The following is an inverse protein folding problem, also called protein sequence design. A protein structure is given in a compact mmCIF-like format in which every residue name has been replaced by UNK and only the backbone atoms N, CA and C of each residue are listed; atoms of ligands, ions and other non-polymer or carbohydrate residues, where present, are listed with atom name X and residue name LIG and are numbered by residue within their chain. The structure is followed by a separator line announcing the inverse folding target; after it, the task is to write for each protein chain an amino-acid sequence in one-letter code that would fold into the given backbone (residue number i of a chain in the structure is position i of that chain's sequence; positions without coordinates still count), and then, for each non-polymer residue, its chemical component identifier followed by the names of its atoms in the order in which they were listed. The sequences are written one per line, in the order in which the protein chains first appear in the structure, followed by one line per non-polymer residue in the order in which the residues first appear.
data_IF_938195892067
#
_entry.id   IF_938195892067
#
_cell.length_a   1.000
_cell.length_b   1.000
_cell.length_c   1.000
_cell.angle_alpha   90.00
_cell.angle_beta   90.00
_cell.angle_gamma   90.00
#
_symmetry.space_group_name_H-M   'P 1'
#
loop_
_entity.id
_entity.type
_entity.pdbx_description
1 polymer ?
#
# COMPACT_ATOMS: atom_id res chain seq x y z
N UNK A 1 -19.88 -37.37 -40.94
CA UNK A 1 -19.06 -37.87 -40.00
C UNK A 1 -18.42 -37.40 -40.06
N UNK A 2 -17.12 -37.43 -41.00
CA UNK A 2 -15.67 -36.72 -40.14
C UNK A 2 -15.83 -35.46 -40.19
N UNK A 3 -16.74 -34.47 -40.82
CA UNK A 3 -16.73 -32.71 -40.55
C UNK A 3 -17.40 -32.66 -39.27
N UNK A 4 -18.03 -33.51 -38.91
CA UNK A 4 -18.88 -32.85 -37.55
C UNK A 4 -17.93 -33.26 -36.46
N UNK A 5 -17.10 -34.21 -36.26
CA UNK A 5 -16.11 -34.74 -35.55
C UNK A 5 -14.83 -33.64 -35.41
N UNK A 6 -14.65 -33.01 -36.53
CA UNK A 6 -13.79 -31.60 -36.38
C UNK A 6 -14.42 -30.77 -35.79
N UNK A 7 -15.32 -30.81 -36.36
CA UNK A 7 -16.15 -29.08 -34.86
C UNK A 7 -16.18 -29.05 -33.94
N UNK A 8 -16.30 -30.14 -33.48
CA UNK A 8 -16.68 -30.70 -31.98
C UNK A 8 -15.26 -30.66 -31.26
N UNK A 9 -14.20 -30.65 -32.00
CA UNK A 9 -12.42 -31.05 -31.52
C UNK A 9 -12.19 -29.29 -31.71
N UNK A 10 -12.98 -28.62 -32.78
CA UNK A 10 -12.32 -26.93 -32.61
C UNK A 10 -13.21 -26.23 -31.30
N UNK A 11 -14.19 -26.67 -31.03
CA UNK A 11 -14.98 -26.05 -29.93
C UNK A 11 -14.34 -26.27 -28.67
N UNK A 12 -13.42 -27.69 -28.31
CA UNK A 12 -12.67 -27.86 -27.46
C UNK A 12 -11.50 -27.42 -27.27
N UNK A 13 -10.93 -26.88 -28.13
CA UNK A 13 -9.65 -26.20 -28.22
C UNK A 13 -9.89 -24.80 -27.58
N UNK A 14 -11.13 -24.10 -27.78
CA UNK A 14 -10.95 -22.76 -27.32
C UNK A 14 -11.85 -22.18 -26.04
N UNK A 15 -11.82 -23.37 -25.20
CA UNK A 15 -12.38 -23.59 -23.97
C UNK A 15 -11.04 -23.46 -23.06
N UNK A 16 -9.93 -23.19 -23.52
CA UNK A 16 -8.66 -23.37 -22.73
C UNK A 16 -7.95 -22.53 -22.19
N UNK A 17 -8.45 -20.88 -22.04
CA UNK A 17 -7.97 -19.51 -21.91
C UNK A 17 -9.64 -18.92 -20.85
N UNK A 18 -9.99 -19.79 -19.80
CA UNK A 18 -10.96 -18.75 -19.06
C UNK A 18 -9.75 -17.60 -18.42
N UNK A 19 -9.63 -16.22 -19.00
CA UNK A 19 -9.26 -15.58 -18.12
C UNK A 19 -9.82 -15.23 -16.93
N UNK A 20 -9.12 -15.60 -15.77
CA UNK A 20 -8.90 -15.86 -14.36
C UNK A 20 -10.33 -13.93 -14.17
N UNK A 21 -10.71 -14.03 -14.14
CA UNK A 21 -12.06 -12.38 -14.29
C UNK A 21 -12.25 -12.56 -12.76
N UNK A 22 -12.20 -13.73 -11.49
CA UNK A 22 -12.68 -13.97 -10.29
C UNK A 22 -11.30 -12.95 -9.70
N UNK A 23 -11.55 -12.81 -8.52
CA UNK A 23 -10.59 -12.45 -7.72
C UNK A 23 -10.26 -12.76 -6.07
N UNK A 24 -9.47 -13.04 -5.40
CA UNK A 24 -8.13 -12.32 -5.95
C UNK A 24 -6.98 -13.32 -6.93
N UNK A 25 -5.98 -12.69 -7.38
CA UNK A 25 -5.39 -13.07 -8.69
C UNK A 25 -3.85 -12.96 -8.02
N UNK A 26 -3.43 -12.70 -7.17
CA UNK A 26 -1.86 -12.25 -6.88
C UNK A 26 -1.99 -13.25 -5.48
N UNK A 27 -1.01 -14.61 -5.58
CA UNK A 27 -0.53 -15.20 -4.42
C UNK A 27 -1.87 -16.28 -4.36
N UNK A 28 -2.92 -15.89 -4.19
CA UNK A 28 -4.01 -16.92 -4.18
C UNK A 28 -5.02 -16.59 -5.20
N UNK A 29 -5.89 -17.16 -5.10
CA UNK A 29 -7.58 -17.89 -6.07
C UNK A 29 -8.47 -17.91 -5.30
N UNK A 30 -9.50 -18.16 -5.75
CA UNK A 30 -10.94 -17.41 -4.71
C UNK A 30 -11.33 -19.24 -4.74
N UNK A 31 -10.84 -20.44 -5.79
CA UNK A 31 -11.05 -21.80 -5.50
C UNK A 31 -10.16 -22.06 -4.46
N UNK A 32 -8.93 -21.74 -3.99
CA UNK A 32 -7.82 -22.30 -3.65
C UNK A 32 -8.52 -21.95 -1.75
N UNK A 33 -9.57 -21.13 -1.60
CA UNK A 33 -9.93 -21.41 -0.25
C UNK A 33 -10.16 -22.02 0.78
N UNK A 34 -10.84 -23.28 0.38
CA UNK A 34 -10.63 -24.37 1.18
C UNK A 34 -9.45 -24.72 1.20
N UNK A 35 -8.21 -25.04 0.41
CA UNK A 35 -7.14 -25.79 0.78
C UNK A 35 -6.22 -24.96 1.45
N UNK A 36 -6.19 -23.07 1.93
CA UNK A 36 -5.91 -22.72 2.40
C UNK A 36 -6.38 -22.56 3.86
N UNK A 37 -7.67 -22.66 3.84
CA UNK A 37 -8.14 -22.92 4.97
C UNK A 37 -7.70 -24.09 6.36
N UNK A 38 -8.16 -24.97 5.13
CA UNK A 38 -6.97 -26.41 5.79
C UNK A 38 -5.57 -26.47 6.14
N UNK A 39 -5.03 -25.75 5.30
CA UNK A 39 -3.17 -25.22 6.30
C UNK A 39 -3.41 -24.37 7.01
N UNK A 40 -4.22 -23.51 7.12
CA UNK A 40 -4.11 -22.60 8.42
C UNK A 40 -4.11 -23.43 9.59
N UNK A 41 -5.70 -24.18 9.80
CA UNK A 41 -5.48 -25.46 10.69
C UNK A 41 -4.62 -26.47 11.04
N UNK A 42 -3.77 -26.66 10.04
CA UNK A 42 -2.69 -28.00 10.44
C UNK A 42 -1.29 -27.50 10.48
N UNK A 43 -0.99 -26.31 9.87
CA UNK A 43 0.33 -25.54 9.72
C UNK A 43 0.50 -25.06 10.53
N UNK A 44 1.44 -24.87 11.88
CA UNK A 44 1.70 -23.97 12.95
C UNK A 44 1.73 -22.74 12.05
N UNK A 45 3.36 -22.69 11.31
CA UNK A 45 3.70 -21.43 10.81
C UNK A 45 2.82 -20.44 10.04
N UNK A 46 1.80 -21.18 9.20
CA UNK A 46 1.09 -20.38 8.72
C UNK A 46 -0.51 -20.09 9.28
N UNK A 47 -0.29 -20.48 10.51
CA UNK A 47 -1.24 -19.47 11.39
C UNK A 47 -0.43 -18.11 12.15
N UNK A 48 1.11 -18.61 12.41
CA UNK A 48 1.22 -17.80 12.93
C UNK A 48 1.24 -16.86 12.00
N UNK A 49 1.92 -16.72 10.69
CA UNK A 49 1.89 -15.91 9.44
C UNK A 49 0.78 -14.99 9.53
N UNK A 50 -0.61 -15.74 9.46
CA UNK A 50 -1.80 -14.85 9.55
C UNK A 50 -2.28 -14.22 10.83
N UNK A 51 -1.80 -15.00 11.90
CA UNK A 51 -2.13 -13.88 13.27
C UNK A 51 -1.23 -12.38 13.19
N UNK A 52 0.28 -12.71 12.72
CA UNK A 52 1.23 -11.62 12.03
C UNK A 52 -0.05 -10.62 11.37
N UNK A 53 -0.40 -10.65 10.61
CA UNK A 53 -0.89 -10.00 9.37
C UNK A 53 -2.37 -9.36 9.79
N UNK A 54 -2.88 -10.01 10.70
CA UNK A 54 -4.31 -9.44 10.99
C UNK A 54 -3.90 -8.70 12.55
N UNK A 55 -3.05 -8.90 13.48
CA UNK A 55 -2.80 -8.29 14.54
C UNK A 55 -1.83 -7.01 13.92
N UNK A 56 -1.28 -6.70 13.13
CA UNK A 56 -0.57 -5.60 12.16
C UNK A 56 -1.67 -4.41 11.66
N UNK A 57 -2.51 -5.10 11.19
CA UNK A 57 -4.10 -4.21 10.79
C UNK A 57 -4.69 -4.08 11.51
N UNK A 58 -5.48 -4.81 12.48
CA UNK A 58 -6.49 -5.00 13.16
C UNK A 58 -6.70 -3.43 14.07
N UNK A 59 -5.62 -2.94 14.74
CA UNK A 59 -5.84 -1.88 15.56
C UNK A 59 -6.35 -0.50 14.26
N UNK A 60 -5.67 -0.73 13.15
CA UNK A 60 -5.87 0.37 12.30
C UNK A 60 -7.60 0.19 11.72
N UNK A 61 -7.64 -1.09 11.43
CA UNK A 61 -9.02 -1.23 10.77
C UNK A 61 -10.17 -0.61 12.29
N UNK A 62 -9.79 -1.24 13.39
CA UNK A 62 -11.22 -0.57 14.40
C UNK A 62 -10.47 0.72 14.48
N UNK A 63 -9.79 1.50 14.36
CA UNK A 63 -9.74 3.01 14.66
C UNK A 63 -10.56 3.61 13.20
N UNK A 64 -10.27 3.00 12.26
CA UNK A 64 -10.82 3.59 10.83
C UNK A 64 -12.41 3.66 11.11
N UNK A 65 -13.08 2.45 11.20
CA UNK A 65 -14.68 2.95 12.25
C UNK A 65 -15.27 4.26 12.53
N UNK A 66 -14.18 4.26 13.38
CA UNK A 66 -14.71 5.80 14.10
C UNK A 66 -13.80 6.90 13.46
N UNK A 67 -12.80 6.90 13.01
CA UNK A 67 -11.63 7.83 12.34
C UNK A 67 -11.27 7.33 11.58
N UNK A 68 -11.77 7.53 10.13
CA UNK A 68 -11.38 7.15 9.03
C UNK A 68 -10.24 7.88 8.55
N UNK A 69 -10.46 8.89 8.38
CA UNK A 69 -9.14 10.12 7.63
C UNK A 69 -7.96 10.12 8.71
N UNK A 70 -7.96 9.28 9.61
CA UNK A 70 -6.21 9.65 10.33
C UNK A 70 -5.35 8.30 9.93
N UNK A 71 -5.60 7.30 9.08
CA UNK A 71 -4.62 6.85 8.14
C UNK A 71 -4.51 7.37 6.47
N UNK A 72 -5.57 7.95 6.63
CA UNK A 72 -5.66 8.66 5.22
C UNK A 72 -4.61 9.60 4.96
N UNK A 73 -4.90 11.12 6.28
CA UNK A 73 -4.33 11.99 6.13
C UNK A 73 -2.86 11.47 6.89
N UNK A 74 -2.12 10.45 6.96
CA UNK A 74 -0.84 10.41 6.47
C UNK A 74 -0.08 9.89 5.30
N UNK A 75 -1.01 9.57 4.46
CA UNK A 75 -0.26 9.41 3.36
C UNK A 75 0.31 10.52 3.00
N UNK A 76 1.87 10.44 2.02
CA UNK A 76 2.25 11.65 1.64
C UNK A 76 2.09 12.07 0.00
N UNK A 77 0.94 12.58 0.36
CA UNK A 77 0.52 13.88 -0.67
C UNK A 77 0.75 15.35 -0.75
N UNK A 78 0.76 15.54 -1.76
CA UNK A 78 0.78 17.12 -2.10
C UNK A 78 -0.82 17.34 -2.03
N UNK A 79 -1.22 17.79 -0.70
CA UNK A 79 -2.64 17.61 -0.17
C UNK A 79 -3.46 19.01 -0.56
N UNK A 80 -2.53 20.05 -0.07
CA UNK A 80 -3.02 21.43 -0.56
C UNK A 80 -2.32 21.97 -1.56
N UNK A 81 -1.02 21.81 -2.26
CA UNK A 81 -0.03 22.24 -3.07
C UNK A 81 -0.74 21.38 -4.25
N UNK A 82 -1.03 20.41 -4.33
CA UNK A 82 -1.85 19.43 -6.00
C UNK A 82 -0.60 19.61 -6.94
N UNK A 83 1.15 19.80 -6.59
CA UNK A 83 1.08 19.65 -7.61
C UNK A 83 1.15 18.61 -8.75
N UNK A 84 0.75 19.79 -9.93
CA UNK A 84 0.72 18.80 -11.28
C UNK A 84 2.21 18.42 -11.93
N UNK A 85 3.25 18.84 -11.51
CA UNK A 85 4.02 18.76 -12.57
C UNK A 85 5.65 18.89 -11.25
N UNK A 86 6.47 17.66 -11.39
CA UNK A 86 7.35 18.25 -10.02
C UNK A 86 8.98 18.20 -11.22
N UNK A 87 9.55 18.68 -10.53
CA UNK A 87 10.83 18.66 -11.16
C UNK A 87 12.21 18.27 -10.11
N UNK A 88 13.04 17.69 -11.14
CA UNK A 88 13.87 17.11 -10.45
C UNK A 88 16.13 17.74 -10.80
N UNK A 89 16.66 18.08 -9.85
CA UNK A 89 17.64 18.30 -9.88
C UNK A 89 18.36 17.25 -9.75
N UNK A 90 19.23 16.89 -10.94
CA UNK A 90 19.95 15.61 -10.72
C UNK A 90 19.26 14.43 -10.51
N UNK A 91 19.04 13.35 -9.08
CA UNK A 91 18.73 12.64 -8.56
C UNK A 91 17.80 13.14 -7.12
N UNK A 92 18.05 14.47 -6.72
CA UNK A 92 16.69 14.73 -5.73
C UNK A 92 15.63 15.77 -5.84
N UNK A 93 14.71 15.72 -5.48
CA UNK A 93 13.25 16.71 -5.60
C UNK A 93 13.95 18.14 -5.64
N UNK A 94 13.97 19.08 -6.35
CA UNK A 94 13.62 20.18 -6.40
C UNK A 94 12.50 21.32 -5.93
N UNK A 95 11.48 20.89 -7.03
CA UNK A 95 10.17 21.48 -6.56
C UNK A 95 9.02 21.23 -7.39
N UNK A 96 7.56 21.35 -7.11
CA UNK A 96 6.81 21.05 -7.66
C UNK A 96 5.57 22.51 -8.52
N UNK A 97 5.39 22.57 -9.45
CA UNK A 97 4.40 23.54 -10.28
C UNK A 97 2.76 23.00 -10.89
N UNK A 98 1.98 23.84 -10.92
CA UNK A 98 0.66 23.50 -11.77
C UNK A 98 -0.21 23.32 -10.06
N UNK A 99 -1.34 23.15 -10.82
CA UNK A 99 -2.13 22.66 -9.62
C UNK A 99 -3.58 21.64 -10.12
N UNK A 100 -3.16 20.15 -9.52
CA UNK A 100 -3.72 19.44 -10.19
C UNK A 100 -5.16 19.41 -9.54
N UNK A 101 -6.32 19.11 -10.14
CA UNK A 101 -7.81 19.06 -9.16
C UNK A 101 -7.91 18.24 -7.86
N UNK A 102 -7.17 17.10 -7.81
CA UNK A 102 -7.73 16.84 -6.71
C UNK A 102 -5.44 16.85 -6.06
N UNK A 103 -5.51 16.56 -5.09
CA UNK A 103 -4.23 16.13 -4.28
C UNK A 103 -3.28 14.72 -4.62
N UNK A 104 -2.29 14.79 -5.11
CA UNK A 104 -1.21 14.04 -6.11
C UNK A 104 -0.66 13.23 -4.73
N UNK A 105 0.17 11.95 -5.31
CA UNK A 105 1.25 11.64 -4.63
C UNK A 105 2.80 12.31 -4.77
N UNK A 106 2.90 12.41 -3.65
CA UNK A 106 4.62 13.22 -2.81
C UNK A 106 5.34 12.46 -3.92
N UNK A 107 6.36 13.03 -4.85
CA UNK A 107 7.74 12.81 -5.34
C UNK A 107 8.46 12.29 -4.09
N UNK A 108 9.27 11.01 -4.74
CA UNK A 108 10.42 11.16 -3.34
C UNK A 108 11.36 11.98 -3.39
N UNK A 109 12.18 11.97 -2.41
CA UNK A 109 12.90 12.72 -2.09
C UNK A 109 14.19 12.78 -2.66
N UNK A 110 14.90 11.40 -2.95
CA UNK A 110 15.39 11.29 -3.78
C UNK A 110 15.69 9.94 -4.35
N UNK A 111 16.49 9.47 -5.46
CA UNK A 111 17.30 8.25 -6.11
C UNK A 111 17.72 7.59 -4.77
N UNK A 112 18.92 7.61 -4.45
CA UNK A 112 19.57 7.40 -3.50
C UNK A 112 18.80 6.98 -2.10
N UNK A 113 18.81 5.87 -1.24
CA UNK A 113 17.81 6.00 0.15
C UNK A 113 19.02 6.91 0.95
N UNK A 114 20.19 6.89 1.08
CA UNK A 114 21.00 7.73 2.15
C UNK A 114 20.46 8.95 2.62
N UNK A 115 19.85 8.84 3.99
CA UNK A 115 19.51 10.08 4.69
C UNK A 115 19.65 10.27 6.05
N UNK A 116 19.74 11.29 6.69
CA UNK A 116 20.26 11.38 8.16
C UNK A 116 18.74 11.43 8.95
N UNK A 117 17.71 11.00 8.69
CA UNK A 117 16.15 10.76 9.17
C UNK A 117 15.95 9.71 8.97
N UNK A 118 14.74 9.59 9.81
CA UNK A 118 14.18 8.07 10.30
C UNK A 118 13.29 8.24 9.86
N UNK A 119 12.45 6.89 9.50
CA UNK A 119 10.79 6.43 8.95
C UNK A 119 10.06 7.04 10.43
N UNK A 120 9.01 7.75 10.37
CA UNK A 120 8.27 7.54 11.81
C UNK A 120 7.81 6.60 11.38
N UNK A 121 6.77 6.46 12.94
CA UNK A 121 5.56 5.31 12.93
C UNK A 121 4.23 6.05 12.07
N UNK A 122 3.74 5.69 12.00
CA UNK A 122 2.22 5.79 11.73
C UNK A 122 1.18 6.95 12.80
N UNK A 123 1.78 6.65 13.93
CA UNK A 123 1.19 7.48 15.30
C UNK A 123 1.76 8.81 15.49
N UNK A 124 3.44 8.73 15.05
CA UNK A 124 4.04 10.06 14.97
C UNK A 124 4.14 10.55 14.00
N UNK A 125 3.44 10.19 12.52
CA UNK A 125 3.39 11.17 11.35
C UNK A 125 2.67 12.26 11.43
N UNK A 126 2.55 13.40 10.69
CA UNK A 126 2.13 14.18 11.11
C UNK A 126 0.80 14.36 10.22
N UNK A 127 -0.27 14.47 10.25
CA UNK A 127 -1.71 14.97 8.99
C UNK A 127 -1.02 15.53 7.93
N UNK A 128 -1.70 15.36 6.85
CA UNK A 128 -1.69 16.89 5.92
C UNK A 128 0.17 16.86 5.78
N UNK A 129 1.06 16.19 6.02
CA UNK A 129 2.37 16.95 5.48
C UNK A 129 2.24 17.46 4.25
N UNK A 130 2.59 18.71 3.33
CA UNK A 130 2.33 19.17 2.29
C UNK A 130 4.09 20.37 2.01
N UNK A 131 3.20 21.77 2.64
CA UNK A 131 3.90 22.98 1.72
C UNK A 131 5.46 22.83 2.57
N UNK A 132 5.36 22.48 3.78
CA UNK A 132 6.62 22.38 4.68
C UNK A 132 7.60 21.18 4.51
N UNK A 133 7.49 20.47 3.75
CA UNK A 133 7.99 18.96 3.33
C UNK A 133 7.45 17.96 4.54
N UNK A 134 9.00 17.65 5.14
CA UNK A 134 8.55 15.96 6.16
C UNK A 134 8.78 16.52 7.77
N UNK A 135 8.06 16.09 8.33
CA UNK A 135 8.39 16.24 9.81
C UNK A 135 8.85 15.20 10.48
N UNK A 136 10.35 14.64 10.50
CA UNK A 136 11.19 13.48 10.80
C UNK A 136 12.01 13.70 12.11
N UNK A 137 12.65 12.47 12.74
CA UNK A 137 13.40 12.75 12.92
C UNK A 137 14.48 12.51 12.78
N UNK A 138 15.84 13.79 13.39
CA UNK A 138 17.30 13.73 12.62
C UNK A 138 18.06 12.47 13.80
N UNK A 139 18.52 11.88 12.56
CA UNK A 139 19.34 10.54 13.67
C UNK A 139 21.15 11.06 13.92
N UNK A 140 21.35 12.29 13.01
CA UNK A 140 22.90 12.21 13.38
C UNK A 140 22.94 13.35 14.58
N UNK A 141 21.75 14.30 14.88
CA UNK A 141 21.83 15.25 16.05
C UNK A 141 21.38 14.90 17.42
N UNK A 142 22.45 15.49 18.05
CA UNK A 142 22.16 14.97 19.62
C UNK A 142 20.68 15.11 20.22
N UNK A 143 20.01 13.91 20.87
CA UNK A 143 18.97 14.24 21.40
C UNK A 143 17.87 14.05 20.19
N UNK A 144 18.06 13.50 19.09
CA UNK A 144 17.28 12.90 18.16
C UNK A 144 16.11 14.16 17.85
N UNK A 145 16.18 15.30 17.54
CA UNK A 145 15.03 16.44 17.44
C UNK A 145 14.26 16.24 15.92
N UNK A 146 12.92 16.21 16.19
CA UNK A 146 12.11 15.91 15.31
C UNK A 146 12.05 17.36 14.12
N UNK A 147 12.16 17.57 13.32
CA UNK A 147 12.18 18.58 12.30
C UNK A 147 11.27 18.78 11.56
N UNK A 148 11.14 20.00 10.81
CA UNK A 148 10.77 20.16 9.10
C UNK A 148 11.98 20.01 8.32
N UNK A 149 11.94 19.20 7.43
CA UNK A 149 12.39 19.07 6.35
C UNK A 149 12.35 19.21 4.86
N UNK A 150 13.32 19.45 3.98
CA UNK A 150 13.01 19.42 2.62
C UNK A 150 12.86 17.97 1.71
N UNK A 151 12.25 17.71 1.21
CA UNK A 151 11.47 16.45 0.80
C UNK A 151 12.84 15.98 0.12
N UNK A 152 13.85 16.76 -0.52
CA UNK A 152 15.36 16.27 -1.30
C UNK A 152 16.16 15.76 -0.25
N UNK A 153 15.73 15.86 0.83
CA UNK A 153 17.14 15.78 2.15
C UNK A 153 16.06 14.10 2.84
N UNK A 154 14.82 13.47 2.19
CA UNK A 154 14.77 12.46 3.17
C UNK A 154 14.49 11.17 2.25
N UNK A 155 15.83 11.21 1.47
CA UNK A 155 16.25 9.70 0.31
C UNK A 155 14.76 9.14 -0.18
N UNK A 156 14.56 7.87 0.65
CA UNK A 156 13.55 7.01 -0.24
C UNK A 156 12.27 7.11 0.95
N UNK A 157 12.15 7.99 2.21
CA UNK A 157 11.16 7.64 3.22
C UNK A 157 9.62 7.71 2.51
N UNK A 158 9.36 8.65 1.68
CA UNK A 158 8.44 9.03 1.42
C UNK A 158 7.68 8.15 0.49
N UNK A 159 8.52 7.21 -0.41
CA UNK A 159 7.55 6.35 -1.24
C UNK A 159 7.36 5.10 0.00
N UNK A 160 8.44 4.97 0.81
CA UNK A 160 8.02 3.56 2.18
C UNK A 160 7.15 4.04 2.79
N UNK A 161 6.87 4.73 3.27
CA UNK A 161 5.59 5.51 3.77
C UNK A 161 4.57 4.94 2.99
N UNK A 162 4.25 5.21 1.98
CA UNK A 162 3.33 5.28 1.56
C UNK A 162 3.00 3.75 1.10
N UNK A 163 4.21 3.18 0.74
CA UNK A 163 3.98 1.75 0.60
C UNK A 163 3.85 0.99 1.77
N UNK A 164 3.73 1.29 2.76
CA UNK A 164 3.75 0.85 4.31
C UNK A 164 2.29 0.85 4.26
N UNK A 165 1.65 2.31 4.36
CA UNK A 165 0.01 2.51 4.03
C UNK A 165 -0.97 1.54 3.15
N UNK A 166 -0.38 1.33 2.35
CA UNK A 166 -1.07 0.85 0.87
C UNK A 166 -0.64 -1.01 1.35
N UNK A 167 0.43 -1.47 1.88
CA UNK A 167 0.86 -2.48 3.09
C UNK A 167 -0.80 -2.94 3.74
N UNK A 168 -1.18 -2.06 4.53
CA UNK A 168 -1.84 -2.27 5.69
C UNK A 168 -3.56 -2.38 4.39
N UNK A 169 -3.59 -1.63 3.88
CA UNK A 169 -4.83 -1.99 2.48
C UNK A 169 -4.88 -3.43 2.07
N UNK A 170 -3.24 -3.76 1.40
CA UNK A 170 -3.11 -5.05 0.88
C UNK A 170 -3.38 -6.06 1.76
N UNK A 171 -3.14 -6.11 3.70
CA UNK A 171 -3.27 -7.23 4.37
C UNK A 171 -4.93 -7.11 4.57
N UNK A 172 -5.52 -6.19 4.43
CA UNK A 172 -6.77 -6.23 4.71
C UNK A 172 -7.92 -6.38 4.31
N UNK A 173 -7.36 -5.96 2.55
CA UNK A 173 -8.49 -6.52 1.63
C UNK A 173 -7.96 -8.55 1.44
N UNK A 174 -6.89 -8.83 1.80
CA UNK A 174 -6.42 -9.95 1.86
C UNK A 174 -7.35 -11.22 2.97
N UNK A 175 -7.73 -10.19 4.30
CA UNK A 175 -8.25 -10.39 5.81
C UNK A 175 -9.87 -10.80 5.15
N UNK A 176 -10.52 -9.47 4.12
CA UNK A 176 -11.78 -9.67 4.17
C UNK A 176 -12.49 -10.24 2.90
N UNK A 177 -11.21 -10.92 2.43
CA UNK A 177 -11.11 -12.27 1.47
C UNK A 177 -11.49 -13.77 1.97
N UNK A 178 -10.76 -13.33 2.83
CA UNK A 178 -10.62 -14.58 4.10
C UNK A 178 -11.83 -15.10 4.81
N UNK A 179 -11.95 -13.88 6.02
CA UNK A 179 -12.86 -14.02 7.16
C UNK A 179 -14.49 -13.03 6.58
N UNK A 180 -14.74 -12.50 5.52
CA UNK A 180 -15.74 -12.15 4.94
C UNK A 180 -15.90 -10.77 6.03
N UNK A 181 -15.16 -10.80 6.91
CA UNK A 181 -15.89 -9.18 7.37
C UNK A 181 -15.64 -7.96 6.88
N UNK A 182 -16.57 -7.15 7.18
CA UNK A 182 -17.23 -5.66 6.06
C UNK A 182 -15.90 -4.74 6.54
N UNK A 183 -15.66 -4.90 8.09
CA UNK A 183 -14.49 -3.78 8.42
C UNK A 183 -13.10 -3.99 7.42
N UNK A 184 -12.76 -5.13 7.88
CA UNK A 184 -11.41 -5.03 6.92
C UNK A 184 -11.79 -4.54 4.83
N UNK A 185 -12.46 -4.79 4.84
CA UNK A 185 -13.35 -4.09 3.21
C UNK A 185 -13.30 -2.57 3.17
N UNK A 186 -13.68 -2.23 4.61
CA UNK A 186 -14.11 -0.40 4.28
C UNK A 186 -13.22 0.35 4.77
N UNK A 187 -12.14 -0.43 5.31
CA UNK A 187 -10.39 0.23 5.58
C UNK A 187 -9.34 0.04 4.24
N UNK A 188 -9.90 -1.15 3.54
CA UNK A 188 -8.88 -1.26 2.18
C UNK A 188 -9.29 -0.46 0.97
#
# INVERSE_FOLDING_TARGET
MKRIIILFALTLLLLGCKKELDHPRIYITNDKKAVFTEKLNKTEWARSSYEVIKDGVEKYVDRHQTDPEWIISRMQMYWDTHYERVYVKGDAFLHGTGRAPVPTVKFAGHRDPATDYAIPSLEDTQPYMDKKGMYLQNMTKEGHPWEWVHPSKTGRIIGQMNDRIMGLAADAAFLYWYTGEEKYAVFA
#
